data_IF_690748025935
#
_entry.id   IF_690748025935
#
_cell.length_a   1.000
_cell.length_b   1.000
_cell.length_c   1.000
_cell.angle_alpha   90.00
_cell.angle_beta   90.00
_cell.angle_gamma   90.00
#
_symmetry.space_group_name_H-M   'P 1'
#
loop_
_entity.id
_entity.type
_entity.pdbx_description
1 polymer ?
#
# COMPACT_ATOMS: atom_id res chain seq x y z
N UNK A 1 -11.24 5.96 -36.34
CA UNK A 1 -9.61 5.12 -35.22
C UNK A 1 -10.54 4.79 -33.77
N UNK A 2 -10.77 3.59 -33.45
CA UNK A 2 -11.27 3.36 -31.72
C UNK A 2 -10.16 3.19 -31.46
N UNK A 3 -9.75 4.11 -30.01
CA UNK A 3 -9.41 4.00 -29.05
C UNK A 3 -9.25 2.46 -28.28
N UNK A 4 -7.71 2.07 -28.48
CA UNK A 4 -8.06 0.49 -27.62
C UNK A 4 -8.34 0.78 -26.34
N UNK A 5 -8.97 -0.10 -25.29
CA UNK A 5 -9.63 0.26 -23.87
C UNK A 5 -7.89 0.50 -22.85
N UNK A 6 -8.57 0.81 -21.71
CA UNK A 6 -7.52 0.41 -21.01
C UNK A 6 -7.55 -0.42 -20.39
N UNK A 7 -6.00 -1.34 -20.15
CA UNK A 7 -5.77 -2.01 -19.58
C UNK A 7 -6.29 -2.02 -17.99
N UNK A 8 -7.57 -2.87 -17.86
CA UNK A 8 -7.62 -3.03 -15.92
C UNK A 8 -6.74 -3.16 -15.30
N UNK A 9 -6.52 -3.23 -14.03
CA UNK A 9 -5.70 -3.74 -13.36
C UNK A 9 -6.65 -3.57 -11.97
N UNK A 10 -6.27 -4.56 -10.73
CA UNK A 10 -6.88 -4.09 -9.40
C UNK A 10 -5.75 -4.36 -8.48
N UNK A 11 -5.69 -3.50 -7.52
CA UNK A 11 -5.07 -3.29 -6.55
C UNK A 11 -5.26 -3.62 -5.01
N UNK A 12 -4.75 -4.12 -4.11
CA UNK A 12 -5.42 -3.96 -2.83
C UNK A 12 -4.14 -3.29 -1.89
N UNK A 13 -4.04 -2.55 -0.79
CA UNK A 13 -3.89 -1.97 -0.06
C UNK A 13 -3.47 -1.96 1.62
N UNK A 14 -2.98 -2.23 2.48
CA UNK A 14 -3.07 -2.07 3.72
C UNK A 14 -1.78 -1.09 4.30
N UNK A 15 -2.93 -0.08 4.84
CA UNK A 15 -2.99 1.12 5.89
C UNK A 15 -2.48 0.04 7.20
N UNK A 16 -1.16 -0.33 7.44
CA UNK A 16 -0.72 -0.45 8.40
C UNK A 16 -0.38 0.68 9.97
N UNK A 17 -1.46 0.67 10.69
CA UNK A 17 -1.23 2.05 11.49
C UNK A 17 -0.58 1.40 12.80
N UNK A 18 0.40 2.21 14.00
CA UNK A 18 0.83 2.43 14.97
C UNK A 18 0.91 3.56 15.64
N UNK A 19 -0.13 3.67 16.53
CA UNK A 19 -0.07 5.36 17.01
C UNK A 19 -0.10 6.03 16.00
N UNK A 20 0.74 7.34 16.06
CA UNK A 20 0.09 8.19 14.99
C UNK A 20 1.60 8.12 13.91
N UNK A 21 1.91 6.29 13.84
CA UNK A 21 2.21 6.18 12.67
C UNK A 21 1.84 5.15 11.57
N UNK A 22 2.26 5.63 10.05
CA UNK A 22 1.91 4.74 9.11
C UNK A 22 3.35 4.12 8.79
N UNK A 23 3.36 2.63 8.39
CA UNK A 23 4.06 1.63 8.21
C UNK A 23 4.30 2.16 6.05
N UNK A 24 5.25 2.45 6.00
CA UNK A 24 5.37 2.87 4.37
C UNK A 24 6.80 1.99 4.25
N UNK A 25 7.34 1.81 2.79
CA UNK A 25 8.86 1.99 2.05
C UNK A 25 8.80 2.79 1.57
N UNK A 26 10.10 1.96 1.34
CA UNK A 26 11.10 2.88 0.15
C UNK A 26 11.78 1.52 -0.43
N UNK A 27 12.11 1.77 -1.74
CA UNK A 27 12.71 0.57 -2.99
C UNK A 27 14.61 1.43 -2.71
N UNK A 28 14.85 0.51 -2.18
CA UNK A 28 16.54 0.97 -2.19
C UNK A 28 17.45 0.87 -3.04
N UNK A 29 17.21 -0.17 -4.07
CA UNK A 29 17.89 0.36 -5.46
C UNK A 29 17.30 1.30 -6.17
N UNK A 30 16.15 2.04 -5.77
CA UNK A 30 15.28 3.20 -7.19
C UNK A 30 14.85 4.01 -5.90
N UNK A 31 15.50 4.93 -5.40
CA UNK A 31 15.48 5.81 -4.34
C UNK A 31 14.29 6.99 -5.10
N UNK A 32 14.71 7.35 -5.86
CA UNK A 32 13.54 8.14 -6.71
C UNK A 32 12.45 7.65 -6.53
N UNK A 33 11.77 6.32 -6.66
CA UNK A 33 10.72 5.95 -6.46
C UNK A 33 10.06 6.20 -5.13
N UNK A 34 8.91 6.33 -5.20
CA UNK A 34 8.04 7.55 -4.25
C UNK A 34 7.39 6.54 -3.19
N UNK A 35 7.17 7.20 -1.83
CA UNK A 35 6.91 5.80 -1.03
C UNK A 35 5.33 5.24 -1.34
N UNK A 36 5.14 4.02 -0.53
CA UNK A 36 4.58 2.85 -1.15
C UNK A 36 3.95 2.21 0.17
N UNK A 37 2.75 1.85 -0.03
CA UNK A 37 1.95 0.91 0.85
C UNK A 37 2.48 -0.57 1.26
N UNK A 38 2.41 -1.19 1.89
CA UNK A 38 1.86 -2.95 1.67
C UNK A 38 1.47 -2.74 0.78
N UNK A 39 1.23 -3.37 0.04
CA UNK A 39 0.47 -4.54 -1.32
C UNK A 39 0.44 -4.15 -3.05
N UNK A 40 -0.15 -5.15 -3.13
CA UNK A 40 0.06 -5.31 -4.86
C UNK A 40 -1.17 -5.81 -5.96
N UNK A 41 -0.72 -6.42 -6.66
CA UNK A 41 -1.44 -6.48 -7.46
C UNK A 41 -2.07 -8.46 -7.45
N UNK A 42 -3.89 -8.14 -7.52
CA UNK A 42 -4.86 -9.16 -7.62
C UNK A 42 -4.25 -10.52 -8.27
N UNK A 43 -4.08 -11.78 -7.52
CA UNK A 43 -4.25 -12.64 -8.78
C UNK A 43 -5.35 -12.81 -9.74
N UNK A 44 -5.57 -13.56 -10.78
CA UNK A 44 -6.65 -13.96 -10.93
C UNK A 44 -7.45 -14.55 -10.00
N UNK A 45 -8.53 -13.81 -10.00
CA UNK A 45 -10.07 -14.31 -9.40
C UNK A 45 -9.51 -14.21 -7.66
N UNK A 46 -9.07 -13.86 -7.27
CA UNK A 46 -8.25 -13.29 -5.63
C UNK A 46 -9.33 -12.70 -5.26
N UNK A 47 -9.22 -12.30 -4.05
CA UNK A 47 -10.36 -11.61 -3.24
C UNK A 47 -9.70 -10.17 -3.25
N UNK A 48 -10.11 -8.75 -3.19
CA UNK A 48 -9.25 -7.43 -2.46
C UNK A 48 -8.44 -7.89 -1.19
N UNK A 49 -9.16 -8.39 0.01
CA UNK A 49 -8.70 -8.29 1.40
C UNK A 49 -7.82 -10.03 1.27
N UNK A 50 -7.57 -10.95 0.40
CA UNK A 50 -6.80 -11.63 0.42
C UNK A 50 -5.34 -11.32 0.10
N UNK A 51 -5.65 -10.65 -1.67
CA UNK A 51 -4.57 -9.94 -1.96
C UNK A 51 -3.46 -9.11 -1.04
N UNK A 52 -4.32 -7.99 -0.30
CA UNK A 52 -3.76 -6.99 0.78
C UNK A 52 -3.08 -7.29 1.54
N UNK A 53 -3.64 -9.15 2.54
CA UNK A 53 -3.10 -10.11 3.14
C UNK A 53 -1.59 -10.44 2.82
N UNK A 54 -2.08 -11.24 1.57
CA UNK A 54 -0.66 -12.06 0.83
C UNK A 54 0.38 -11.41 0.96
N UNK A 55 0.20 -9.75 -0.36
CA UNK A 55 1.19 -8.80 -0.55
C UNK A 55 1.87 -8.39 0.87
N UNK A 56 1.17 -7.97 1.62
CA UNK A 56 1.65 -7.57 2.89
C UNK A 56 2.41 -8.57 3.68
N UNK A 57 2.41 -9.88 3.48
CA UNK A 57 3.16 -11.19 4.49
C UNK A 57 4.48 -10.99 3.36
N UNK A 58 4.01 -11.55 2.28
CA UNK A 58 5.33 -11.56 0.81
C UNK A 58 5.79 -10.41 1.53
N UNK A 59 5.48 -9.20 1.07
CA UNK A 59 6.84 -7.66 1.04
C UNK A 59 7.64 -7.33 2.31
N UNK A 60 6.68 -7.44 3.38
CA UNK A 60 7.36 -7.44 4.50
C UNK A 60 7.83 -8.32 5.51
N UNK A 61 8.04 -9.53 5.37
CA UNK A 61 7.79 -10.97 6.01
C UNK A 61 8.27 -10.62 6.93
N UNK A 62 6.78 -9.91 7.60
CA UNK A 62 5.88 -10.57 8.81
C UNK A 62 4.77 -11.10 9.16
N UNK A 63 5.57 -12.72 9.19
CA UNK A 63 4.28 -13.56 8.98
C UNK A 63 3.45 -13.19 10.78
N UNK A 64 2.29 -13.55 10.07
CA UNK A 64 1.73 -13.01 11.47
C UNK A 64 1.65 -11.35 12.36
N UNK A 65 2.39 -10.70 11.25
CA UNK A 65 2.46 -9.26 12.21
C UNK A 65 1.56 -8.26 11.76
N UNK A 66 0.43 -8.71 11.22
CA UNK A 66 -0.76 -7.77 10.47
C UNK A 66 -2.01 -8.25 11.31
N UNK A 67 -2.54 -7.09 11.70
CA UNK A 67 -4.32 -7.75 12.55
C UNK A 67 -5.25 -7.59 11.21
N UNK A 68 -6.82 -7.81 11.85
CA UNK A 68 -7.85 -7.66 10.78
C UNK A 68 -8.01 -6.58 9.90
N UNK A 69 -7.78 -7.02 8.71
CA UNK A 69 -8.00 -5.99 7.79
C UNK A 69 -9.50 -5.36 7.47
N UNK A 70 -9.68 -4.11 7.53
CA UNK A 70 -10.74 -3.65 7.73
C UNK A 70 -10.98 -2.64 6.80
N UNK A 71 -11.95 -3.04 5.31
CA UNK A 71 -11.98 -1.85 4.49
C UNK A 71 -12.08 -0.25 4.55
N UNK A 72 -11.70 0.64 4.55
CA UNK A 72 -11.72 1.90 4.20
C UNK A 72 -12.11 3.08 3.80
N UNK A 73 -12.07 2.02 2.42
CA UNK A 73 -11.93 2.74 0.98
C UNK A 73 -11.81 2.70 -0.29
N UNK A 74 -12.34 2.94 -1.71
CA UNK A 74 -11.23 2.65 -2.78
C UNK A 74 -11.46 3.70 -3.37
N UNK A 75 -10.81 3.34 -4.65
CA UNK A 75 -10.77 4.87 -5.79
C UNK A 75 -10.25 3.85 -7.29
N UNK A 76 -10.06 4.72 -8.02
CA UNK A 76 -9.44 4.48 -9.15
C UNK A 76 -9.13 4.81 -9.46
N UNK A 77 -7.34 4.85 -10.22
CA UNK A 77 -6.56 5.81 -10.72
C UNK A 77 -6.34 5.32 -12.32
N UNK A 78 -6.12 6.12 -13.13
CA UNK A 78 -5.71 6.28 -14.14
C UNK A 78 -4.38 6.66 -14.45
N UNK A 79 -3.50 5.45 -15.60
CA UNK A 79 -2.11 5.52 -15.43
C UNK A 79 -2.41 6.23 -17.00
N UNK A 80 -2.65 7.27 -17.39
CA UNK A 80 -2.48 7.46 -19.11
C UNK A 80 -1.04 6.96 -19.77
N UNK A 81 -0.09 7.28 -19.42
CA UNK A 81 1.19 6.53 -20.18
C UNK A 81 1.55 4.83 -20.09
N UNK A 82 0.85 4.26 -19.30
CA UNK A 82 1.14 2.94 -19.18
C UNK A 82 -0.48 2.00 -19.42
N UNK A 83 -1.30 3.48 -20.37
CA UNK A 83 -2.66 2.97 -20.39
C UNK A 83 -3.32 2.02 -19.43
N UNK A 84 -2.85 2.02 -18.06
CA UNK A 84 -3.67 1.40 -16.96
C UNK A 84 -5.17 1.99 -16.11
N UNK A 85 -6.18 1.15 -15.76
CA UNK A 85 -6.99 1.83 -15.09
C UNK A 85 -7.15 0.84 -13.93
N UNK A 86 -6.52 0.89 -12.55
CA UNK A 86 -6.73 0.50 -11.46
C UNK A 86 -7.39 1.01 -10.96
N UNK A 87 -8.11 -0.37 -10.35
CA UNK A 87 -9.22 -0.27 -8.90
C UNK A 87 -8.31 -0.63 -8.11
N UNK A 88 -8.42 0.35 -6.92
CA UNK A 88 -7.77 -0.29 -5.53
C UNK A 88 -8.68 -0.19 -4.40
N UNK A 89 -8.23 -1.36 -3.43
CA UNK A 89 -8.86 -1.35 -2.64
C UNK A 89 -7.93 -1.13 -1.37
N UNK A 90 -8.40 -0.37 -0.34
CA UNK A 90 -7.48 0.13 0.94
C UNK A 90 -8.12 -0.26 2.39
N UNK A 91 -7.25 -0.67 3.18
CA UNK A 91 -7.81 -1.79 3.94
C UNK A 91 -6.70 -0.98 5.47
N UNK A 92 -7.27 -0.46 6.20
CA UNK A 92 -6.93 -0.34 7.81
C UNK A 92 -6.81 -1.78 8.35
N UNK A 93 -5.07 -1.76 8.92
CA UNK A 93 -4.83 -2.54 10.22
C UNK A 93 -3.79 -2.06 11.09
N UNK A 94 -4.13 -2.89 12.32
CA UNK A 94 -3.21 -2.31 13.52
C UNK A 94 -2.26 -3.60 13.56
N UNK A 95 -0.94 -3.61 13.94
CA UNK A 95 -0.08 -4.49 13.94
C UNK A 95 -0.58 -5.43 15.66
N UNK A 96 -0.30 -6.93 15.32
CA UNK A 96 -0.72 -8.19 16.43
C UNK A 96 0.46 -7.77 17.76
N UNK A 97 1.80 -7.79 16.92
CA UNK A 97 2.91 -7.96 17.81
C UNK A 97 3.55 -6.24 17.97
N UNK A 98 4.62 -6.20 18.69
CA UNK A 98 5.27 -5.17 18.82
C UNK A 98 6.46 -5.65 17.54
N UNK A 99 6.81 -4.52 16.48
CA UNK A 99 7.18 -4.44 15.40
C UNK A 99 8.46 -3.60 15.63
N UNK A 100 9.61 -4.05 14.46
CA UNK A 100 10.80 -3.09 14.71
C UNK A 100 10.28 -1.50 14.44
N UNK A 101 11.65 -0.27 14.50
CA UNK A 101 11.50 0.61 14.14
C UNK A 101 11.65 1.24 12.57
N UNK A 102 12.44 0.10 12.06
CA UNK A 102 12.61 0.13 10.60
C UNK A 102 13.21 -1.57 10.40
N UNK A 103 12.65 -1.98 9.55
CA UNK A 103 13.63 -3.46 8.80
C UNK A 103 13.88 -3.37 7.54
N UNK A 104 14.13 -4.12 6.75
CA UNK A 104 14.48 -4.32 5.50
C UNK A 104 14.22 -5.88 4.80
N UNK A 105 13.13 -5.75 3.58
CA UNK A 105 13.15 -6.97 3.19
C UNK A 105 13.10 -7.08 1.43
N UNK A 106 12.40 -7.92 0.61
CA UNK A 106 12.65 -8.34 -0.84
C UNK A 106 11.27 -8.22 -1.29
N UNK A 107 10.93 -7.84 -2.37
CA UNK A 107 10.17 -7.62 -3.35
C UNK A 107 10.34 -8.90 -4.22
N UNK A 108 10.31 -10.13 -4.47
CA UNK A 108 10.90 -11.21 -5.15
C UNK A 108 10.09 -11.00 -6.39
N UNK A 109 8.86 -10.78 -6.80
CA UNK A 109 8.28 -10.69 -7.97
C UNK A 109 7.63 -9.45 -8.26
N UNK A 110 8.47 -8.09 -8.52
CA UNK A 110 8.24 -6.94 -8.68
C UNK A 110 7.75 -6.97 -10.10
N UNK A 111 6.21 -6.10 -10.29
CA UNK A 111 5.49 -5.87 -11.69
C UNK A 111 6.16 -5.34 -12.67
N UNK A 112 7.00 -4.53 -11.83
CA UNK A 112 7.73 -3.19 -13.00
C UNK A 112 9.16 -3.84 -13.08
N UNK A 113 10.13 -4.23 -12.00
CA UNK A 113 11.58 -5.07 -12.82
C UNK A 113 11.71 -6.73 -13.13
N UNK A 114 13.18 -6.92 -13.34
CA UNK A 114 13.25 -8.47 -14.00
C UNK A 114 14.28 -9.02 -12.75
N UNK A 115 14.44 -8.62 -11.44
CA UNK A 115 14.93 -8.58 -10.56
C UNK A 115 14.68 -8.22 -9.09
N UNK A 116 14.90 -9.31 -7.80
CA UNK A 116 14.35 -8.87 -7.05
C UNK A 116 14.55 -7.67 -6.48
N UNK A 117 13.53 -6.58 -5.72
CA UNK A 117 13.78 -5.27 -4.83
C UNK A 117 14.31 -5.32 -3.44
N UNK A 118 15.13 -4.68 -3.20
CA UNK A 118 15.53 -4.78 -1.80
C UNK A 118 14.30 -3.23 -1.20
N UNK A 119 13.37 -3.54 -0.13
CA UNK A 119 12.84 -2.73 0.42
C UNK A 119 12.95 -2.19 1.83
N UNK A 120 13.04 -0.98 2.02
CA UNK A 120 13.59 -0.33 3.22
C UNK A 120 11.82 -0.09 3.63
N UNK A 121 11.60 -0.62 5.03
CA UNK A 121 10.22 -0.02 6.07
C UNK A 121 10.67 0.45 7.07
N UNK A 122 9.44 1.70 7.37
CA UNK A 122 9.79 2.27 8.29
C UNK A 122 8.46 2.88 8.78
N UNK A 123 7.97 3.77 10.02
CA UNK A 123 6.75 4.22 10.65
C UNK A 123 6.86 5.62 10.00
N UNK A 124 6.14 6.44 9.04
CA UNK A 124 5.94 7.51 9.31
C UNK A 124 4.87 8.09 9.73
N UNK A 125 5.11 9.32 10.20
CA UNK A 125 4.15 9.98 11.09
C UNK A 125 3.09 11.01 10.49
N UNK A 126 1.99 10.72 10.75
CA UNK A 126 0.70 10.88 10.12
C UNK A 126 0.40 12.66 9.98
N UNK A 127 1.50 13.44 10.39
CA UNK A 127 1.71 14.66 10.23
C UNK A 127 2.46 14.63 9.03
N UNK A 128 3.32 13.69 8.31
CA UNK A 128 4.55 13.84 7.64
C UNK A 128 3.95 13.28 6.24
N UNK A 129 2.55 13.13 5.99
CA UNK A 129 2.00 12.16 5.22
C UNK A 129 2.37 12.59 3.30
N UNK A 130 2.57 12.30 2.23
CA UNK A 130 3.35 12.66 1.17
C UNK A 130 1.86 13.47 0.55
N UNK A 131 1.41 13.93 -0.20
CA UNK A 131 0.77 14.42 -1.22
C UNK A 131 1.03 13.20 -2.29
N UNK A 132 -0.15 12.58 -2.45
CA UNK A 132 -0.08 10.98 -2.99
C UNK A 132 -1.73 10.65 -3.40
N UNK A 133 -2.45 10.10 -4.15
CA UNK A 133 -3.92 9.95 -4.07
C UNK A 133 -4.19 8.71 -2.74
N UNK A 134 -3.32 7.64 -2.19
CA UNK A 134 -3.76 6.48 -1.77
C UNK A 134 -3.81 7.52 -0.56
N UNK A 135 -2.91 8.79 0.04
CA UNK A 135 -3.00 9.86 1.10
C UNK A 135 -4.52 10.41 1.11
N UNK A 136 -4.88 10.17 0.48
CA UNK A 136 -6.51 11.24 0.28
C UNK A 136 -7.77 10.06 0.78
N UNK A 137 -7.58 8.78 0.59
CA UNK A 137 -8.49 7.92 1.51
C UNK A 137 -7.95 7.72 2.70
N UNK A 138 -6.48 7.74 3.17
CA UNK A 138 -6.47 7.85 4.73
C UNK A 138 -6.64 8.94 5.30
N UNK A 139 -6.62 9.92 4.68
CA UNK A 139 -7.08 11.27 5.26
C UNK A 139 -8.37 11.37 5.43
N UNK A 140 -9.27 11.22 4.22
CA UNK A 140 -10.61 10.93 4.40
C UNK A 140 -11.65 10.35 5.50
N UNK A 141 -10.77 8.84 5.80
CA UNK A 141 -11.37 8.40 6.80
C UNK A 141 -11.13 8.76 8.12
N UNK A 142 -10.10 9.41 8.37
CA UNK A 142 -9.56 9.90 9.87
C UNK A 142 -10.40 10.81 10.02
N UNK A 143 -10.58 12.62 9.03
CA UNK A 143 -11.73 13.08 9.23
C UNK A 143 -12.68 12.80 9.43
N UNK A 144 -13.73 11.75 8.59
CA UNK A 144 -14.93 11.43 9.48
C UNK A 144 -15.05 10.84 10.42
N UNK A 145 -14.24 10.20 11.36
CA UNK A 145 -13.81 9.83 12.44
C UNK A 145 -13.59 10.63 13.55
N UNK A 146 -13.01 11.75 13.05
CA UNK A 146 -12.42 12.80 14.18
C UNK A 146 -11.09 12.97 14.69
N UNK A 147 -10.08 11.94 13.83
CA UNK A 147 -9.01 11.43 14.03
C UNK A 147 -8.07 12.01 13.30
N UNK A 148 -8.12 12.85 13.02
CA UNK A 148 -7.05 13.88 12.34
C UNK A 148 -5.84 14.26 13.11
N UNK A 149 -4.67 14.47 12.38
CA UNK A 149 -3.53 14.38 13.54
C UNK A 149 -3.47 15.83 14.30
N UNK A 150 -3.47 16.18 15.82
CA UNK A 150 -3.31 17.89 16.09
C UNK A 150 -2.36 18.22 15.67
N UNK A 151 -2.75 19.92 15.07
CA UNK A 151 -1.58 20.01 14.41
C UNK A 151 -0.46 21.07 15.53
#
# INVERSE_FOLDING_TARGET
MSLKPLKPVKKAYVYMVRRQHLLVHEHVDYPDMPLALPGGTLEPRELPPLAAWRESVEETGLDGGFGNLRLIGTDVQVHPKHRLKMDRWFYLSFPRRSLPASWTSWEMDPSDWHEPVRIRWFWLPLSRLPERSWTRVLQRHMRRHGLAPGG
#
